data_IF_318773849296
#
_entry.id   IF_318773849296
#
_cell.length_a   1.000
_cell.length_b   1.000
_cell.length_c   1.000
_cell.angle_alpha   90.00
_cell.angle_beta   90.00
_cell.angle_gamma   90.00
#
_symmetry.space_group_name_H-M   'P 1'
#
loop_
_entity.id
_entity.type
_entity.pdbx_description
1 polymer ?
#
# COMPACT_ATOMS: atom_id res chain seq x y z
N UNK A 1 30.83 -17.97 -12.19
CA UNK A 1 29.75 -18.17 -13.15
C UNK A 1 29.38 -18.99 -13.41
N UNK A 2 28.80 -20.66 -13.29
CA UNK A 2 28.45 -21.50 -13.92
C UNK A 2 27.15 -21.29 -14.56
N UNK A 3 27.05 -21.29 -15.89
CA UNK A 3 25.85 -21.25 -17.05
C UNK A 3 25.70 -23.44 -17.03
N UNK A 4 24.44 -23.32 -16.06
CA UNK A 4 24.29 -24.18 -16.14
C UNK A 4 23.13 -24.37 -17.39
N UNK A 5 23.55 -25.15 -18.32
CA UNK A 5 22.74 -25.55 -19.59
C UNK A 5 21.55 -26.10 -19.17
N UNK A 6 20.84 -26.54 -19.92
CA UNK A 6 19.19 -27.12 -19.46
C UNK A 6 19.43 -28.89 -19.63
N UNK A 7 19.49 -28.91 -18.31
CA UNK A 7 19.95 -29.88 -17.97
C UNK A 7 19.93 -31.49 -18.96
N UNK A 8 20.81 -32.35 -19.46
CA UNK A 8 20.01 -33.08 -20.36
C UNK A 8 19.13 -34.19 -20.20
N UNK A 9 18.18 -34.11 -21.13
CA UNK A 9 17.18 -35.06 -21.00
C UNK A 9 16.98 -36.39 -20.50
N UNK A 10 16.03 -36.97 -19.62
CA UNK A 10 17.06 -38.29 -19.31
C UNK A 10 16.66 -39.45 -20.39
N UNK A 11 17.29 -40.78 -20.25
CA UNK A 11 17.19 -41.33 -21.45
C UNK A 11 15.57 -42.08 -21.73
N UNK A 12 15.01 -41.92 -20.99
CA UNK A 12 13.59 -42.46 -20.25
C UNK A 12 12.88 -41.40 -20.15
N UNK A 13 11.47 -41.14 -20.92
CA UNK A 13 10.78 -39.92 -20.96
C UNK A 13 9.41 -40.41 -20.16
N UNK A 14 8.78 -40.22 -19.23
CA UNK A 14 7.84 -40.31 -18.61
C UNK A 14 6.71 -39.60 -19.37
N UNK A 15 5.63 -39.52 -19.97
CA UNK A 15 4.63 -38.96 -20.51
C UNK A 15 2.94 -39.53 -19.96
N UNK A 16 2.42 -38.91 -19.23
CA UNK A 16 0.76 -39.42 -19.13
C UNK A 16 0.72 -41.11 -18.57
N UNK A 17 2.09 -41.45 -17.89
CA UNK A 17 2.22 -43.00 -16.97
C UNK A 17 2.73 -43.75 -18.26
N UNK A 18 3.30 -43.12 -19.62
CA UNK A 18 3.68 -44.09 -20.57
C UNK A 18 5.22 -43.93 -20.51
N UNK A 19 6.01 -44.72 -20.80
CA UNK A 19 7.49 -44.88 -21.16
C UNK A 19 7.92 -44.48 -22.09
N UNK A 20 8.12 -43.50 -23.00
CA UNK A 20 9.18 -42.99 -23.99
C UNK A 20 10.36 -43.17 -24.45
N UNK A 21 11.11 -44.10 -24.88
CA UNK A 21 12.49 -44.22 -24.68
C UNK A 21 13.02 -42.70 -25.64
N UNK A 22 13.82 -41.87 -25.23
CA UNK A 22 14.37 -40.59 -26.22
C UNK A 22 14.25 -40.62 -27.51
N UNK A 23 15.43 -41.97 -27.84
CA UNK A 23 16.21 -42.02 -29.08
C UNK A 23 14.38 -42.39 -30.12
N UNK A 24 13.80 -42.76 -30.01
CA UNK A 24 12.20 -43.75 -30.58
C UNK A 24 11.34 -42.41 -30.55
N UNK A 25 11.29 -41.15 -30.29
CA UNK A 25 10.86 -40.23 -30.41
C UNK A 25 11.07 -39.58 -31.58
N UNK A 26 9.97 -38.98 -32.48
CA UNK A 26 10.37 -37.89 -33.69
C UNK A 26 11.11 -36.82 -32.47
N UNK A 27 11.88 -36.24 -33.87
CA UNK A 27 12.58 -34.94 -33.68
C UNK A 27 11.91 -33.89 -33.28
N UNK A 28 10.87 -33.50 -33.90
CA UNK A 28 9.75 -32.32 -33.43
C UNK A 28 9.49 -32.70 -31.49
N UNK A 29 9.32 -33.75 -31.57
CA UNK A 29 8.91 -33.97 -29.70
C UNK A 29 9.51 -33.85 -28.81
N UNK A 30 10.97 -34.20 -29.38
CA UNK A 30 12.08 -34.18 -28.32
C UNK A 30 12.60 -32.76 -28.53
N UNK A 31 11.99 -31.77 -29.48
CA UNK A 31 12.36 -30.20 -29.14
C UNK A 31 10.89 -29.64 -28.26
N UNK A 32 10.25 -30.36 -28.58
CA UNK A 32 9.01 -29.77 -27.96
C UNK A 32 9.41 -30.31 -26.20
N UNK A 33 9.96 -31.25 -25.52
CA UNK A 33 10.25 -31.63 -24.61
C UNK A 33 11.09 -30.77 -23.79
N UNK A 34 12.33 -30.73 -25.13
CA UNK A 34 13.22 -29.71 -24.24
C UNK A 34 12.81 -27.88 -24.23
N UNK A 35 12.04 -27.60 -25.12
CA UNK A 35 11.46 -26.29 -24.58
C UNK A 35 10.85 -26.25 -23.53
N UNK A 36 9.76 -27.38 -23.26
CA UNK A 36 8.86 -27.37 -22.20
C UNK A 36 9.95 -27.32 -20.76
N UNK A 37 10.94 -28.32 -20.68
CA UNK A 37 12.37 -28.22 -19.84
C UNK A 37 12.80 -26.67 -19.14
N UNK A 38 13.36 -25.63 -20.72
CA UNK A 38 13.30 -24.61 -20.31
C UNK A 38 12.31 -23.70 -19.91
N UNK A 39 11.12 -23.98 -20.08
CA UNK A 39 10.33 -23.36 -19.17
C UNK A 39 10.11 -23.16 -17.77
N UNK A 40 9.89 -24.91 -17.77
CA UNK A 40 9.91 -25.35 -16.06
C UNK A 40 11.50 -24.75 -15.67
N UNK A 41 12.68 -24.81 -16.06
CA UNK A 41 13.13 -23.88 -15.30
C UNK A 41 13.54 -22.67 -14.97
N UNK A 42 12.83 -21.95 -15.93
CA UNK A 42 12.82 -20.52 -15.65
C UNK A 42 11.27 -20.60 -14.40
N UNK A 43 10.35 -21.12 -14.85
CA UNK A 43 9.41 -20.96 -13.56
C UNK A 43 10.05 -21.35 -12.59
N UNK A 44 10.99 -22.16 -11.73
CA UNK A 44 11.74 -22.68 -10.97
C UNK A 44 12.43 -21.25 -10.47
N UNK A 45 13.34 -20.52 -11.12
CA UNK A 45 13.90 -18.97 -10.86
C UNK A 45 12.90 -18.34 -10.72
N UNK A 46 12.15 -18.05 -11.40
CA UNK A 46 11.20 -16.88 -10.33
C UNK A 46 10.67 -17.36 -9.46
N UNK A 47 10.12 -18.78 -9.49
CA UNK A 47 9.60 -19.06 -8.09
C UNK A 47 10.45 -19.12 -6.60
N UNK A 48 11.69 -19.38 -6.99
CA UNK A 48 12.88 -18.80 -6.07
C UNK A 48 13.01 -17.40 -5.69
N UNK A 49 13.26 -16.73 -6.84
CA UNK A 49 13.04 -15.14 -6.54
C UNK A 49 12.12 -14.41 -5.84
N UNK A 50 10.74 -14.76 -6.27
CA UNK A 50 9.54 -14.62 -5.40
C UNK A 50 9.75 -15.55 -3.62
N UNK A 51 10.79 -16.11 -3.64
CA UNK A 51 10.34 -16.98 -2.21
C UNK A 51 11.62 -15.92 -1.35
N UNK A 52 12.73 -15.23 -2.36
CA UNK A 52 13.69 -14.48 -1.95
C UNK A 52 12.88 -12.64 -1.32
N UNK A 53 12.18 -12.51 -2.67
CA UNK A 53 11.38 -11.08 -2.16
C UNK A 53 10.27 -10.91 -0.84
N UNK A 54 9.70 -11.97 -0.84
CA UNK A 54 8.81 -12.77 0.36
C UNK A 54 9.55 -12.62 1.53
N UNK A 55 10.66 -13.16 1.51
CA UNK A 55 11.85 -12.94 2.97
C UNK A 55 12.14 -11.53 3.03
N UNK A 56 12.58 -11.11 2.28
CA UNK A 56 13.02 -9.57 2.31
C UNK A 56 11.96 -8.52 2.64
N UNK A 57 10.53 -9.00 2.21
CA UNK A 57 9.48 -7.96 2.73
C UNK A 57 9.01 -8.12 3.96
N UNK A 58 9.44 -9.24 4.50
CA UNK A 58 8.95 -9.97 6.06
C UNK A 58 10.07 -8.96 6.91
N UNK A 59 11.25 -8.98 6.60
CA UNK A 59 12.24 -8.91 6.78
C UNK A 59 11.77 -7.38 7.39
N UNK A 60 11.78 -6.03 6.04
CA UNK A 60 11.61 -4.49 6.13
C UNK A 60 10.30 -3.88 7.05
N UNK A 61 9.22 -5.47 6.60
CA UNK A 61 7.85 -4.84 7.66
C UNK A 61 8.76 -5.10 9.42
N UNK A 62 9.45 -6.05 9.80
CA UNK A 62 9.69 -6.26 10.96
C UNK A 62 10.55 -4.71 11.07
N UNK A 63 11.44 -4.57 10.80
CA UNK A 63 12.51 -3.04 10.70
C UNK A 63 11.42 -2.11 10.79
N UNK A 64 10.24 -1.95 9.97
CA UNK A 64 9.51 -0.83 10.14
C UNK A 64 8.80 -0.82 11.44
N UNK A 65 7.77 -1.99 11.60
CA UNK A 65 7.53 -1.54 12.68
C UNK A 65 7.98 -1.99 14.09
N UNK A 66 9.40 -1.96 14.14
CA UNK A 66 10.71 -1.56 15.36
C UNK A 66 10.49 0.03 15.47
N UNK A 67 10.86 0.17 14.22
CA UNK A 67 11.12 1.56 13.74
C UNK A 67 9.85 2.48 14.54
N UNK A 68 8.84 2.03 14.11
CA UNK A 68 7.41 3.05 14.40
C UNK A 68 7.01 2.28 15.76
N UNK A 69 7.72 1.70 16.52
CA UNK A 69 7.45 1.52 18.11
C UNK A 69 7.61 2.55 19.04
N UNK A 70 9.07 3.22 18.63
CA UNK A 70 9.76 4.19 19.20
C UNK A 70 8.66 5.54 18.56
N UNK A 71 8.19 5.68 18.04
CA UNK A 71 7.21 6.77 17.27
C UNK A 71 6.26 7.35 18.14
N UNK A 72 5.74 8.51 18.86
CA UNK A 72 4.93 9.10 20.05
C UNK A 72 3.37 8.97 18.51
N UNK A 73 2.91 7.74 18.47
CA UNK A 73 1.62 7.52 17.90
C UNK A 73 0.76 8.91 18.00
N UNK A 74 0.71 9.66 16.82
CA UNK A 74 -0.70 10.84 16.75
C UNK A 74 -2.01 9.97 17.25
N UNK A 75 -2.30 9.65 18.60
CA UNK A 75 -3.45 9.46 19.10
C UNK A 75 -4.03 11.05 18.97
N UNK A 76 -4.95 10.63 18.35
CA UNK A 76 -6.04 12.11 17.92
C UNK A 76 -5.55 12.86 19.55
N UNK A 77 -5.48 14.50 19.09
CA UNK A 77 -4.82 15.26 20.12
C UNK A 77 -6.95 15.58 20.48
N UNK A 78 -7.06 14.81 21.73
CA UNK A 78 -8.11 15.38 22.16
C UNK A 78 -8.34 17.05 22.72
N UNK A 79 -8.42 17.58 22.05
CA UNK A 79 -8.65 18.82 22.04
C UNK A 79 -8.91 18.94 23.75
N UNK A 80 -8.78 19.96 24.38
CA UNK A 80 -8.92 20.11 25.96
C UNK A 80 -10.06 21.12 25.54
N UNK A 81 -11.41 20.88 25.83
CA UNK A 81 -11.96 21.91 25.82
C UNK A 81 -11.97 23.15 26.92
N UNK A 82 -12.08 24.27 26.18
CA UNK A 82 -11.52 25.45 26.92
C UNK A 82 -12.26 26.01 28.12
N UNK A 83 -11.62 25.78 28.75
CA UNK A 83 -12.30 26.08 30.59
C UNK A 83 -13.05 27.83 30.13
N UNK A 84 -14.36 28.01 30.17
CA UNK A 84 -14.85 29.26 29.92
C UNK A 84 -14.25 30.24 31.34
N UNK A 85 -13.87 31.42 30.46
CA UNK A 85 -13.45 32.68 31.11
C UNK A 85 -14.36 33.07 31.99
N UNK A 86 -14.16 33.45 33.30
CA UNK A 86 -14.99 34.48 34.34
C UNK A 86 -15.00 35.38 33.63
N UNK A 87 -16.52 35.30 33.07
CA UNK A 87 -17.24 36.94 32.45
C UNK A 87 -17.38 37.76 33.82
N UNK A 88 -17.68 39.74 33.46
CA UNK A 88 -17.19 40.11 34.49
C UNK A 88 -18.61 40.71 35.57
N UNK A 89 -18.38 40.79 36.62
CA UNK A 89 -19.18 41.55 37.52
C UNK A 89 -20.09 42.44 36.43
N UNK A 90 -21.53 42.22 36.82
CA UNK A 90 -22.62 42.82 36.15
C UNK A 90 -23.17 43.71 37.53
N UNK A 91 -22.89 45.20 37.30
CA UNK A 91 -23.72 46.10 38.38
C UNK A 91 -25.54 46.09 38.23
N UNK A 92 -26.01 45.82 39.23
CA UNK A 92 -27.38 45.05 39.58
C UNK A 92 -28.83 45.48 38.86
N UNK A 93 -29.71 44.50 38.70
CA UNK A 93 -31.05 44.76 38.66
C UNK A 93 -31.77 45.48 37.88
N UNK A 94 -33.18 44.85 37.07
CA UNK A 94 -34.16 43.62 37.82
C UNK A 94 -34.77 42.66 36.70
N UNK A 95 -35.53 41.81 37.32
CA UNK A 95 -36.27 40.58 36.52
C UNK A 95 -36.35 40.14 35.42
N UNK A 96 -36.65 38.72 34.90
CA UNK A 96 -37.50 38.18 34.29
C UNK A 96 -37.54 37.56 32.65
N UNK A 97 -37.04 35.89 32.64
CA UNK A 97 -37.12 35.12 31.72
C UNK A 97 -37.27 35.31 30.45
N UNK A 98 -37.18 33.70 30.23
CA UNK A 98 -36.24 32.90 29.09
C UNK A 98 -36.75 32.90 27.69
N UNK A 99 -36.56 32.52 26.75
CA UNK A 99 -35.40 32.69 25.48
C UNK A 99 -36.15 32.23 24.12
N UNK A 100 -35.85 32.63 22.81
CA UNK A 100 -35.12 32.20 21.73
C UNK A 100 -34.37 32.67 20.57
N UNK A 101 -33.53 32.29 19.99
CA UNK A 101 -32.57 31.98 18.99
C UNK A 101 -32.34 32.89 17.89
N UNK A 102 -31.12 32.65 16.92
CA UNK A 102 -30.60 32.91 16.29
C UNK A 102 -30.78 32.86 14.69
N UNK A 103 -30.30 33.67 14.08
CA UNK A 103 -30.04 34.21 13.04
C UNK A 103 -28.72 35.00 12.16
N UNK A 104 -27.55 34.16 11.88
CA UNK A 104 -26.36 35.03 10.93
C UNK A 104 -24.94 34.13 10.98
N UNK A 105 -25.02 32.69 11.12
CA UNK A 105 -23.90 32.15 10.78
C UNK A 105 -23.28 31.39 9.71
N UNK A 106 -24.72 31.79 8.23
CA UNK A 106 -24.54 31.21 6.87
C UNK A 106 -23.40 32.17 6.38
N UNK A 107 -23.08 33.45 6.84
CA UNK A 107 -22.97 34.24 5.71
C UNK A 107 -20.97 34.16 6.14
N UNK A 108 -20.24 33.30 6.78
CA UNK A 108 -18.95 33.86 7.32
C UNK A 108 -18.40 32.42 6.29
N UNK A 109 -18.90 31.79 5.99
CA UNK A 109 -18.22 30.41 5.53
C UNK A 109 -17.88 30.83 3.96
N UNK A 110 -18.79 31.07 3.36
CA UNK A 110 -18.37 31.17 1.52
C UNK A 110 -17.23 32.03 1.60
N UNK A 111 -16.56 33.05 1.97
CA UNK A 111 -15.65 33.91 2.13
C UNK A 111 -14.34 33.39 2.14
N UNK A 112 -14.47 32.27 3.60
CA UNK A 112 -12.81 31.66 3.63
C UNK A 112 -12.79 30.72 2.45
N UNK A 113 -13.93 30.10 1.42
CA UNK A 113 -13.35 29.34 0.72
C UNK A 113 -13.18 29.44 -0.91
N UNK A 114 -13.07 31.27 -1.30
CA UNK A 114 -13.14 32.20 -2.18
C UNK A 114 -11.37 32.23 -1.93
N UNK A 115 -11.12 32.26 -0.65
CA UNK A 115 -9.62 32.95 -0.24
C UNK A 115 -8.41 31.82 -0.55
N UNK A 116 -9.40 30.52 -0.31
CA UNK A 116 -8.21 29.21 -0.38
C UNK A 116 -7.79 28.98 -1.74
N UNK A 117 -9.01 28.94 -2.67
CA UNK A 117 -8.76 28.68 -4.26
C UNK A 117 -7.84 30.36 -4.47
N UNK A 118 -7.72 31.02 -4.44
CA UNK A 118 -6.87 32.53 -4.97
C UNK A 118 -5.60 31.36 -4.42
N UNK A 119 -5.46 30.85 -3.12
CA UNK A 119 -3.89 30.74 -2.62
C UNK A 119 -3.52 28.93 -3.73
N UNK A 120 -4.41 28.73 -4.30
CA UNK A 120 -3.42 27.18 -4.81
C UNK A 120 -3.96 27.30 -5.98
N UNK A 121 -4.77 27.74 -7.02
CA UNK A 121 -4.96 27.23 -8.35
C UNK A 121 -4.54 28.19 -9.31
N UNK A 122 -3.74 29.54 -9.05
CA UNK A 122 -3.98 30.51 -9.86
C UNK A 122 -1.97 30.39 -10.43
N UNK A 123 -1.82 30.03 -11.44
CA UNK A 123 -0.17 29.39 -11.85
C UNK A 123 0.61 30.63 -12.17
N UNK A 124 2.07 30.38 -12.32
CA UNK A 124 3.45 31.26 -12.66
C UNK A 124 3.50 30.86 -14.17
N UNK A 125 3.26 31.33 -15.20
CA UNK A 125 3.79 31.34 -16.69
C UNK A 125 5.12 32.00 -16.01
N UNK A 126 6.35 31.69 -16.33
CA UNK A 126 7.50 32.61 -16.80
C UNK A 126 8.32 31.19 -17.53
#
# INVERSE_FOLDING_TARGET
>A
MTRSGPSPLPPLLQIDGNRYSRDSLPRDVQDLVLQLQRADAVLAHWRRDVLVLKTARTDLQRRLGAGLAGLPSQAEATTPTPTPSPEPSPEPEPASETPAARAGAVRRAKDRVKGLFRRFGGGRED
#
